data_IF_409871836446
#
_entry.id   IF_409871836446
#
_cell.length_a   1.000
_cell.length_b   1.000
_cell.length_c   1.000
_cell.angle_alpha   90.00
_cell.angle_beta   90.00
_cell.angle_gamma   90.00
#
_symmetry.space_group_name_H-M   'P 1'
#
loop_
_entity.id
_entity.type
_entity.pdbx_description
1 polymer ?
#
# COMPACT_ATOMS: atom_id res chain seq x y z
N UNK A 1 24.83 -27.22 -57.34
CA UNK A 1 24.56 -25.97 -57.59
C UNK A 1 24.46 -25.31 -56.26
N UNK A 2 25.56 -24.33 -56.19
CA UNK A 2 26.50 -23.34 -55.52
C UNK A 2 25.60 -22.73 -54.22
N UNK A 3 25.11 -23.41 -53.11
CA UNK A 3 24.09 -22.35 -52.43
C UNK A 3 25.51 -21.54 -51.34
N UNK A 4 24.87 -19.85 -51.77
CA UNK A 4 25.23 -19.07 -51.32
C UNK A 4 25.61 -18.88 -50.08
N UNK A 5 26.39 -18.41 -49.29
CA UNK A 5 26.53 -17.97 -47.67
C UNK A 5 26.12 -16.47 -47.35
N UNK A 6 25.75 -16.25 -47.18
CA UNK A 6 24.67 -14.50 -46.40
C UNK A 6 25.45 -14.43 -44.98
N UNK A 7 26.59 -13.17 -44.97
CA UNK A 7 26.97 -13.06 -43.74
C UNK A 7 25.93 -12.10 -43.35
N UNK A 8 25.58 -11.98 -42.14
CA UNK A 8 24.96 -11.24 -41.63
C UNK A 8 25.47 -10.67 -40.15
N UNK A 9 25.85 -9.10 -40.67
CA UNK A 9 26.62 -8.13 -39.46
C UNK A 9 25.33 -7.82 -38.63
N UNK A 10 25.67 -8.61 -37.27
CA UNK A 10 25.09 -7.84 -35.66
C UNK A 10 25.47 -6.50 -35.75
N UNK A 11 24.65 -5.89 -35.88
CA UNK A 11 24.75 -4.76 -34.93
C UNK A 11 24.39 -5.04 -33.55
N UNK A 12 25.17 -4.49 -32.46
CA UNK A 12 24.95 -4.61 -31.26
C UNK A 12 24.04 -2.97 -31.10
N UNK A 13 22.62 -3.31 -30.62
CA UNK A 13 21.88 -2.56 -30.13
C UNK A 13 22.06 -2.33 -28.63
N UNK A 14 22.74 -0.84 -28.31
CA UNK A 14 23.22 -0.59 -27.17
C UNK A 14 21.70 -0.14 -26.77
N UNK A 15 21.25 -1.06 -25.77
CA UNK A 15 19.41 -0.55 -25.10
C UNK A 15 19.84 -0.03 -23.69
N UNK A 16 20.01 1.09 -23.46
CA UNK A 16 20.17 1.63 -22.25
C UNK A 16 18.99 0.95 -21.47
N UNK A 17 19.36 0.84 -20.40
CA UNK A 17 18.74 0.10 -19.29
C UNK A 17 18.63 1.31 -18.25
N UNK A 18 16.81 1.35 -18.91
CA UNK A 18 15.99 2.27 -17.18
C UNK A 18 16.20 0.95 -16.30
N UNK A 19 16.94 0.53 -15.66
CA UNK A 19 16.89 -0.03 -14.42
C UNK A 19 16.26 0.43 -13.18
N UNK A 20 14.81 0.24 -12.87
CA UNK A 20 14.17 0.34 -11.54
C UNK A 20 15.07 0.09 -10.47
N UNK A 21 15.44 1.16 -9.47
CA UNK A 21 15.96 1.02 -7.94
C UNK A 21 15.73 -0.52 -7.47
N UNK A 22 16.04 -1.23 -6.67
CA UNK A 22 15.94 -2.34 -6.21
C UNK A 22 15.82 -2.01 -4.65
N UNK A 23 14.61 -2.84 -4.07
CA UNK A 23 14.39 -1.79 -2.93
C UNK A 23 14.23 -3.81 -2.03
N UNK A 24 14.76 -3.57 -0.57
CA UNK A 24 14.16 -4.69 0.28
C UNK A 24 14.04 -4.05 1.40
N UNK A 25 13.32 -5.12 2.63
CA UNK A 25 13.37 -4.89 3.66
C UNK A 25 14.16 -5.76 5.11
N UNK A 26 14.48 -4.77 5.60
CA UNK A 26 15.61 -5.86 6.69
C UNK A 26 14.48 -6.90 7.79
N UNK A 27 14.55 -7.90 8.73
CA UNK A 27 14.27 -8.19 9.61
C UNK A 27 13.17 -7.59 10.38
N UNK A 28 13.82 -6.16 10.82
CA UNK A 28 13.36 -5.80 12.03
C UNK A 28 12.21 -4.02 10.92
N UNK A 29 12.17 -4.58 9.78
CA UNK A 29 11.06 -3.88 8.72
C UNK A 29 11.56 -2.82 8.30
N UNK A 30 12.84 -2.52 8.51
CA UNK A 30 13.36 -1.33 7.64
C UNK A 30 14.05 -1.18 6.00
N UNK A 31 13.06 -0.32 5.60
CA UNK A 31 13.60 -0.54 3.70
C UNK A 31 14.72 -0.06 3.87
N UNK A 32 15.32 -0.45 2.85
CA UNK A 32 17.00 -0.31 2.33
C UNK A 32 16.87 -0.05 0.68
N UNK A 33 17.60 0.92 -0.07
CA UNK A 33 18.28 0.46 -1.34
C UNK A 33 19.43 -0.64 -1.67
N UNK A 34 19.42 -1.25 -2.61
CA UNK A 34 20.19 -2.37 -2.99
C UNK A 34 20.89 -1.69 -3.63
N UNK A 35 22.13 -1.53 -4.22
CA UNK A 35 23.17 -0.79 -4.99
C UNK A 35 23.73 -2.30 -6.00
N UNK A 36 24.25 -1.96 -7.18
CA UNK A 36 24.63 -2.55 -8.24
C UNK A 36 26.25 -3.14 -7.76
N UNK A 37 26.85 -2.21 -7.10
CA UNK A 37 28.09 -2.41 -6.12
C UNK A 37 28.32 -3.13 -5.33
N UNK A 38 26.59 -4.05 -4.87
CA UNK A 38 26.24 -4.71 -3.56
C UNK A 38 26.48 -4.27 -2.50
N UNK A 39 26.92 -2.60 -2.31
CA UNK A 39 26.43 -1.90 -1.33
C UNK A 39 24.97 -1.39 -1.32
N UNK A 40 24.36 -0.93 0.03
CA UNK A 40 23.13 -0.78 0.24
C UNK A 40 23.20 0.06 1.51
N UNK A 41 21.95 1.15 1.51
CA UNK A 41 21.94 2.10 2.13
C UNK A 41 20.36 2.14 2.98
N UNK A 42 20.14 2.37 4.19
CA UNK A 42 18.86 2.67 4.70
C UNK A 42 17.83 3.67 3.48
N UNK A 43 16.75 3.26 3.22
CA UNK A 43 15.79 3.99 2.64
C UNK A 43 15.49 4.70 3.66
N UNK A 44 16.08 5.85 3.50
CA UNK A 44 15.14 7.03 4.36
C UNK A 44 13.71 7.75 3.74
N UNK A 45 12.90 7.11 3.75
CA UNK A 45 11.43 8.07 3.02
C UNK A 45 11.26 9.40 3.68
N UNK A 46 11.42 10.25 3.42
CA UNK A 46 11.14 11.43 3.80
C UNK A 46 9.49 11.08 2.91
N UNK A 47 8.17 11.54 3.86
CA UNK A 47 6.95 10.89 4.01
C UNK A 47 6.65 11.47 2.62
N UNK A 48 6.88 10.55 2.03
CA UNK A 48 6.24 10.61 0.60
C UNK A 48 5.16 10.21 0.33
N UNK A 49 4.18 11.24 0.52
CA UNK A 49 2.61 10.88 0.79
C UNK A 49 2.89 10.39 -0.65
N UNK A 50 1.41 9.58 -1.07
CA UNK A 50 1.26 9.28 -2.08
C UNK A 50 0.90 10.05 -2.79
N UNK A 51 1.46 10.79 -3.72
CA UNK A 51 1.13 11.82 -4.86
C UNK A 51 -0.82 11.38 -4.89
N UNK A 52 -1.47 12.90 -4.84
CA UNK A 52 -2.99 11.82 -5.23
C UNK A 52 -3.11 11.82 -6.55
N UNK A 53 -2.56 11.30 -7.64
CA UNK A 53 -2.26 10.93 -9.00
C UNK A 53 -3.78 9.46 -8.49
N UNK A 54 -4.86 9.85 -8.95
CA UNK A 54 -6.06 8.66 -8.93
C UNK A 54 -7.28 9.64 -8.87
N UNK A 55 -8.18 8.70 -9.17
CA UNK A 55 -9.17 9.03 -9.02
C UNK A 55 -9.51 9.18 -7.20
N UNK A 56 -10.23 10.44 -7.06
CA UNK A 56 -10.13 11.22 -5.84
C UNK A 56 -11.55 10.10 -5.48
N UNK A 57 -11.34 10.00 -3.96
CA UNK A 57 -11.69 9.00 -2.93
C UNK A 57 -11.41 7.46 -2.95
N UNK A 58 -10.69 7.06 -4.21
CA UNK A 58 -10.73 5.56 -4.13
C UNK A 58 -9.02 5.34 -3.44
N UNK A 59 -8.36 6.16 -2.39
CA UNK A 59 -7.25 5.96 -1.95
C UNK A 59 -7.29 6.63 -0.65
N UNK A 60 -7.30 5.54 0.35
CA UNK A 60 -6.53 6.26 1.92
C UNK A 60 -5.60 5.74 2.93
N UNK A 61 -5.34 6.42 3.56
CA UNK A 61 -4.50 6.63 4.69
C UNK A 61 -5.15 6.51 5.58
N UNK A 62 -5.27 5.43 7.04
CA UNK A 62 -5.22 5.65 7.97
C UNK A 62 -4.71 5.08 8.90
N UNK A 63 -4.42 5.98 10.27
CA UNK A 63 -3.47 6.22 11.10
C UNK A 63 -4.15 5.59 12.43
N UNK A 64 -3.87 4.42 12.66
CA UNK A 64 -4.28 4.07 14.06
C UNK A 64 -3.48 4.18 15.51
N UNK A 65 -3.74 4.31 16.19
CA UNK A 65 -3.61 5.22 17.74
C UNK A 65 -2.04 5.37 17.84
N UNK A 66 -1.82 6.27 16.52
CA UNK A 66 -0.43 7.30 16.25
C UNK A 66 0.61 6.44 15.49
N UNK A 67 0.25 5.01 15.37
CA UNK A 67 1.38 3.76 15.06
C UNK A 67 1.31 2.94 13.68
N UNK A 68 -0.16 2.55 13.70
CA UNK A 68 -0.30 1.42 12.80
C UNK A 68 -0.67 1.96 11.78
N UNK A 69 0.12 2.58 10.09
CA UNK A 69 -0.41 2.84 9.09
C UNK A 69 -0.87 2.09 8.35
N UNK A 70 -2.23 1.97 7.64
CA UNK A 70 -2.55 1.46 6.83
C UNK A 70 -2.91 2.05 5.49
N UNK A 71 -2.23 1.53 4.36
CA UNK A 71 -3.02 2.24 2.67
C UNK A 71 -3.77 0.98 2.14
N UNK A 72 -5.00 1.63 2.05
CA UNK A 72 -6.15 0.97 0.46
C UNK A 72 -6.02 2.09 -0.68
N UNK A 73 -5.96 1.07 -1.68
CA UNK A 73 -6.29 1.61 -3.08
C UNK A 73 -6.84 1.03 -3.48
N UNK A 74 -8.47 1.34 -3.88
CA UNK A 74 -9.43 0.87 -4.79
C UNK A 74 -10.90 -0.05 -3.77
N UNK A 75 -10.38 0.07 -2.25
CA UNK A 75 -10.29 -0.86 -1.28
C UNK A 75 -9.69 -2.05 -1.08
N UNK A 76 -8.67 -1.92 -1.80
CA UNK A 76 -7.93 -3.44 -1.64
C UNK A 76 -6.81 -2.37 -0.35
N UNK A 77 -6.56 -3.24 0.27
CA UNK A 77 -4.86 -3.15 1.67
C UNK A 77 -3.72 -3.41 0.64
N UNK A 78 -3.23 -2.41 0.44
CA UNK A 78 -1.85 -1.97 -0.68
C UNK A 78 -0.61 -1.86 0.43
N UNK A 79 -0.73 -1.37 1.53
CA UNK A 79 0.67 -1.58 2.13
C UNK A 79 -0.24 -1.25 3.10
N UNK A 80 1.07 -1.62 4.67
CA UNK A 80 1.17 -1.07 6.05
C UNK A 80 2.07 -1.13 6.67
N UNK A 81 2.26 -0.11 7.52
CA UNK A 81 3.56 0.47 8.22
C UNK A 81 3.48 0.52 9.76
N UNK A 82 4.26 0.34 10.45
CA UNK A 82 4.61 1.00 11.55
C UNK A 82 5.55 2.01 11.77
N UNK A 83 4.90 3.03 12.50
CA UNK A 83 5.65 4.52 13.18
C UNK A 83 6.24 3.69 14.57
N UNK A 84 7.47 4.22 14.76
CA UNK A 84 7.69 4.19 16.07
C UNK A 84 9.35 4.93 15.87
N UNK A 85 9.16 6.11 16.78
CA UNK A 85 10.39 6.73 17.35
C UNK A 85 10.59 7.43 15.74
N UNK A 86 10.12 8.46 15.40
CA UNK A 86 9.85 9.12 13.86
C UNK A 86 10.88 7.78 12.45
N UNK A 87 10.69 6.78 12.66
CA UNK A 87 10.83 6.21 11.95
C UNK A 87 9.51 5.05 10.98
N UNK A 88 9.49 4.74 9.93
CA UNK A 88 8.29 4.07 9.43
C UNK A 88 8.96 2.47 9.12
N UNK A 89 8.34 1.53 9.75
CA UNK A 89 8.77 0.04 9.21
C UNK A 89 7.88 -0.43 8.63
N UNK A 90 7.80 -1.60 7.36
CA UNK A 90 7.51 -2.43 6.90
C UNK A 90 7.41 -3.40 6.56
N UNK A 91 6.14 -4.10 6.12
CA UNK A 91 6.07 -5.51 6.38
C UNK A 91 6.17 -5.47 4.35
N UNK A 92 6.71 -6.22 3.94
CA UNK A 92 6.51 -6.43 2.66
C UNK A 92 5.27 -7.39 1.75
N UNK A 93 4.31 -7.31 2.88
CA UNK A 93 2.91 -8.15 2.93
C UNK A 93 3.23 -9.34 2.07
N UNK A 94 4.16 -10.45 2.61
CA UNK A 94 4.13 -11.30 1.73
C UNK A 94 4.47 -12.73 2.72
N UNK A 95 4.47 -12.45 3.89
CA UNK A 95 3.71 -13.38 4.63
C UNK A 95 5.18 -13.93 5.94
N UNK A 96 6.00 -12.96 4.93
CA UNK A 96 7.68 -13.42 5.98
C UNK A 96 8.04 -13.05 7.43
N UNK A 97 7.15 -11.63 7.43
CA UNK A 97 8.09 -10.90 8.39
C UNK A 97 6.60 -11.33 9.37
N UNK A 98 6.50 -11.88 10.73
CA UNK A 98 5.53 -12.20 11.58
C UNK A 98 5.65 -10.74 12.76
N UNK A 99 6.03 -9.79 12.60
CA UNK A 99 5.99 -9.24 13.82
C UNK A 99 6.86 -7.82 13.53
N UNK A 100 6.60 -6.35 14.08
CA UNK A 100 7.19 -5.35 13.87
C UNK A 100 6.92 -4.72 15.26
N UNK A 101 8.44 -4.73 15.48
CA UNK A 101 8.62 -3.73 17.28
C UNK A 101 7.73 -4.52 17.87
N UNK A 102 6.53 -4.30 18.39
CA UNK A 102 5.59 -4.72 19.28
C UNK A 102 4.43 -5.33 18.53
N UNK A 103 4.14 -4.65 17.25
CA UNK A 103 2.86 -5.49 17.04
C UNK A 103 3.33 -6.70 16.09
N UNK A 104 2.34 -7.75 16.23
CA UNK A 104 2.19 -9.24 15.54
C UNK A 104 1.90 -8.84 14.39
N UNK A 105 2.13 -9.42 13.59
CA UNK A 105 1.27 -9.34 12.23
C UNK A 105 0.90 -10.82 11.40
N UNK A 106 -0.52 -11.00 11.70
CA UNK A 106 -0.74 -12.72 11.33
C UNK A 106 -1.54 -12.25 9.81
N UNK A 107 -1.31 -13.52 8.88
CA UNK A 107 -1.81 -13.94 7.79
C UNK A 107 -2.82 -14.67 7.60
N UNK A 108 -3.62 -14.63 6.51
CA UNK A 108 -4.55 -15.92 6.37
C UNK A 108 -3.63 -16.81 5.37
N UNK A 109 -3.85 -18.43 5.96
CA UNK A 109 -3.02 -19.07 5.29
C UNK A 109 -3.46 -19.65 4.07
N UNK A 110 -4.94 -19.20 3.05
CA UNK A 110 -5.37 -19.49 2.19
C UNK A 110 -4.68 -18.41 0.89
N UNK A 111 -5.12 -17.24 1.43
CA UNK A 111 -5.04 -15.97 0.75
C UNK A 111 -4.00 -15.29 0.80
N UNK A 112 -2.84 -15.70 1.72
CA UNK A 112 -1.55 -14.93 1.77
C UNK A 112 -1.72 -13.30 2.52
N UNK A 113 -3.04 -12.96 2.76
CA UNK A 113 -3.46 -11.65 2.78
C UNK A 113 -3.32 -11.23 4.19
N UNK A 114 -2.95 -9.82 4.88
CA UNK A 114 -2.70 -9.97 5.94
C UNK A 114 -4.23 -9.82 6.25
N UNK A 115 -4.29 -10.26 7.78
CA UNK A 115 -5.68 -10.66 8.51
C UNK A 115 -5.59 -10.25 9.92
N UNK A 116 -4.16 -9.08 10.42
CA UNK A 116 -4.55 -8.92 11.64
C UNK A 116 -3.31 -8.32 11.74
N UNK A 117 -2.98 -6.69 12.33
CA UNK A 117 -1.71 -6.17 12.72
C UNK A 117 -2.02 -5.56 13.94
N UNK A 118 -1.20 -6.00 14.82
CA UNK A 118 -0.97 -5.48 16.46
C UNK A 118 -2.57 -6.04 17.11
N UNK A 119 -3.30 -5.62 17.62
CA UNK A 119 -4.90 -5.99 18.13
C UNK A 119 -5.88 -5.99 17.14
N UNK A 120 -5.28 -4.79 15.89
CA UNK A 120 -6.29 -4.84 14.87
C UNK A 120 -7.16 -6.01 13.64
N UNK A 121 -7.65 -6.63 13.75
CA UNK A 121 -8.41 -7.59 12.53
C UNK A 121 -8.97 -7.20 11.16
N UNK A 122 -8.39 -7.01 10.24
CA UNK A 122 -8.53 -6.90 8.74
C UNK A 122 -9.44 -7.99 8.39
N UNK A 123 -10.63 -7.40 8.26
CA UNK A 123 -11.59 -8.14 7.56
C UNK A 123 -12.29 -7.87 5.93
N UNK A 124 -12.03 -9.01 4.88
CA UNK A 124 -12.65 -8.59 3.60
C UNK A 124 -14.41 -9.09 3.22
N UNK A 125 -14.61 -7.92 2.53
CA UNK A 125 -15.70 -8.57 1.72
C UNK A 125 -15.45 -9.65 0.80
N UNK A 126 -16.19 -11.40 0.91
CA UNK A 126 -15.79 -11.63 0.14
C UNK A 126 -16.80 -11.73 -1.46
N UNK A 127 -17.29 -10.97 -1.68
CA UNK A 127 -17.58 -10.78 -3.05
C UNK A 127 -16.38 -9.64 -3.90
N UNK A 128 -16.33 -8.67 -2.79
CA UNK A 128 -15.66 -7.94 -3.48
C UNK A 128 -14.23 -7.79 -3.44
N UNK A 129 -13.49 -8.51 -2.43
CA UNK A 129 -12.76 -8.59 -1.90
C UNK A 129 -11.40 -7.09 -0.99
N UNK A 130 -12.47 -5.84 -1.39
CA UNK A 130 -12.40 -4.96 -0.51
C UNK A 130 -12.44 -5.38 0.79
N UNK A 131 -11.58 -4.69 1.62
CA UNK A 131 -10.96 -4.43 3.16
C UNK A 131 -13.10 -3.39 3.70
N UNK A 132 -13.37 -4.54 4.46
CA UNK A 132 -14.93 -4.04 4.64
C UNK A 132 -14.79 -3.42 6.38
N UNK A 133 -13.84 -3.92 7.22
CA UNK A 133 -13.26 -3.86 8.57
C UNK A 133 -12.02 -3.35 8.86
N UNK A 134 -11.41 -2.54 9.76
CA UNK A 134 -10.13 -2.68 10.57
C UNK A 134 -10.71 -2.74 12.10
N UNK A 135 -10.03 -3.65 12.82
CA UNK A 135 -10.54 -3.81 14.16
C UNK A 135 -12.14 -3.13 14.25
N UNK A 136 -12.80 -2.29 15.27
CA UNK A 136 -14.04 -1.76 15.59
C UNK A 136 -14.61 -0.61 13.97
N UNK A 137 -13.28 -0.85 13.18
CA UNK A 137 -13.66 0.66 12.03
C UNK A 137 -14.52 0.14 10.82
N UNK A 138 -15.72 -0.05 10.62
CA UNK A 138 -16.53 -0.13 9.48
C UNK A 138 -15.91 0.44 8.33
N UNK A 139 -15.81 0.06 6.75
CA UNK A 139 -15.20 0.21 5.73
C UNK A 139 -16.54 0.38 5.03
N UNK A 140 -17.03 2.01 4.61
CA UNK A 140 -18.07 1.90 3.21
C UNK A 140 -17.83 1.95 1.91
N UNK A 141 -18.06 1.63 0.78
CA UNK A 141 -17.85 2.04 -0.77
C UNK A 141 -19.15 2.35 -1.23
N UNK A 142 -18.86 4.01 -1.99
CA UNK A 142 -20.44 3.79 -2.65
C UNK A 142 -20.21 2.69 -3.78
N UNK A 143 -21.63 2.38 -4.05
CA UNK A 143 -22.11 1.15 -4.94
C UNK A 143 -21.70 1.45 -6.71
N UNK A 144 -21.93 2.69 -7.06
CA UNK A 144 -21.54 3.55 -8.20
C UNK A 144 -20.44 3.68 -8.29
N UNK A 145 -19.41 4.51 -7.50
CA UNK A 145 -17.95 5.10 -7.95
C UNK A 145 -17.05 4.09 -7.37
N UNK A 146 -17.46 3.18 -6.26
CA UNK A 146 -16.39 2.50 -6.01
C UNK A 146 -15.59 3.16 -4.76
N UNK A 147 -15.82 4.48 -4.30
CA UNK A 147 -15.03 5.46 -3.68
C UNK A 147 -15.24 5.17 -1.84
N UNK A 148 -14.69 5.49 -0.98
CA UNK A 148 -14.71 5.28 0.25
C UNK A 148 -15.73 6.50 0.49
N UNK A 149 -17.18 5.59 1.17
CA UNK A 149 -17.99 6.64 1.42
C UNK A 149 -17.97 6.85 3.11
N UNK A 150 -17.52 5.93 3.77
CA UNK A 150 -17.31 5.70 5.31
C UNK A 150 -16.16 4.95 5.69
N UNK A 151 -15.76 5.63 6.87
CA UNK A 151 -14.64 4.77 7.94
C UNK A 151 -15.17 5.13 8.90
N UNK A 152 -15.21 4.41 10.05
CA UNK A 152 -15.96 4.58 10.90
C UNK A 152 -16.88 4.81 11.55
N UNK A 153 -17.01 6.30 11.70
CA UNK A 153 -17.87 7.39 11.57
C UNK A 153 -17.55 8.52 11.20
N UNK A 154 -16.67 8.43 10.44
CA UNK A 154 -16.65 9.38 9.61
C UNK A 154 -16.89 9.07 8.04
N UNK A 155 -17.80 10.30 7.78
CA UNK A 155 -18.58 10.08 6.16
C UNK A 155 -18.06 11.16 5.28
N UNK A 156 -17.66 10.55 3.70
CA UNK A 156 -16.61 11.14 2.56
C UNK A 156 -17.96 11.33 1.56
N UNK A 157 -18.45 12.60 1.75
CA UNK A 157 -19.12 13.20 -0.04
C UNK A 157 -18.31 13.73 -0.89
N UNK A 158 -19.10 13.23 -2.11
CA UNK A 158 -18.14 13.67 -3.83
C UNK A 158 -19.23 14.38 -4.27
N UNK A 159 -18.83 15.32 -4.70
CA UNK A 159 -19.96 16.13 -6.02
C UNK A 159 -20.00 15.32 -7.52
N UNK A 160 -20.92 15.05 -7.34
CA UNK A 160 -21.44 14.15 -8.84
C UNK A 160 -21.26 14.77 -9.84
N UNK A 161 -20.69 16.36 -9.94
CA UNK A 161 -20.41 16.22 -10.85
C UNK A 161 -18.65 16.19 -11.58
N UNK A 162 -18.11 16.27 -10.76
CA UNK A 162 -16.41 16.27 -10.49
C UNK A 162 -16.19 15.13 -9.74
N UNK A 163 -16.80 14.51 -9.43
CA UNK A 163 -16.32 13.58 -8.30
C UNK A 163 -15.11 13.69 -7.02
N UNK A 164 -15.30 15.25 -7.18
CA UNK A 164 -13.90 15.31 -6.23
C UNK A 164 -14.57 15.71 -4.57
N UNK A 165 -13.34 15.34 -3.58
CA UNK A 165 -14.24 15.53 -2.12
C UNK A 165 -15.08 17.01 -1.75
N UNK A 166 -16.18 16.75 -0.99
CA UNK A 166 -17.27 18.00 -1.04
C UNK A 166 -17.21 17.97 0.43
N UNK A 167 -17.40 17.22 1.45
CA UNK A 167 -17.69 17.34 2.35
C UNK A 167 -17.28 16.13 3.18
N UNK A 168 -16.13 16.32 4.63
CA UNK A 168 -15.98 15.23 5.32
C UNK A 168 -16.72 15.59 6.76
N UNK A 169 -17.77 14.82 7.39
CA UNK A 169 -18.67 14.56 8.27
C UNK A 169 -18.22 13.56 9.34
N UNK A 170 -18.62 13.79 10.66
CA UNK A 170 -18.52 12.75 11.79
C UNK A 170 -16.93 12.92 11.95
N UNK A 171 -16.70 12.11 12.92
CA UNK A 171 -15.76 11.54 13.58
C UNK A 171 -15.40 10.37 14.45
N UNK A 172 -14.11 9.84 13.67
CA UNK A 172 -13.74 8.72 14.63
C UNK A 172 -12.81 8.54 15.33
N UNK A 173 -13.24 8.33 16.33
CA UNK A 173 -12.16 8.07 17.62
C UNK A 173 -10.62 7.74 17.16
N UNK A 174 -10.05 7.61 17.60
CA UNK A 174 -8.83 7.01 17.95
C UNK A 174 -8.12 7.05 15.99
N UNK A 175 -8.51 7.40 15.44
CA UNK A 175 -7.92 6.97 13.64
C UNK A 175 -7.37 8.57 13.18
N UNK A 176 -7.13 8.58 12.57
CA UNK A 176 -6.64 10.08 11.48
C UNK A 176 -6.62 9.19 10.26
N UNK A 177 -7.57 9.78 9.05
CA UNK A 177 -7.95 8.97 8.09
C UNK A 177 -7.58 10.40 7.29
N UNK A 178 -6.86 10.18 6.05
CA UNK A 178 -6.57 10.65 4.91
C UNK A 178 -7.23 10.28 3.69
N UNK A 179 -8.09 10.52 3.06
CA UNK A 179 -8.48 10.09 1.50
C UNK A 179 -8.09 11.12 0.30
N UNK A 180 -7.45 10.37 -0.37
CA UNK A 180 -6.90 11.06 -1.93
C UNK A 180 -7.81 11.21 -2.92
#
# INVERSE_FOLDING_TARGET
>A
MKLLLLLVLSTIVYIPSTYAQQYAVTEDGRRVILHRDGTWEYLHIPEHHPQATGESGKKARILIGEEIMIFLNNGQLEDFSILTNGQRLYDKMNGKLKRIGRHEIEYDFHTERVKKIGGYTIEYDFHTDKVKKIGDYPIEYDFHTGKISRIGNTRFEYSFFNGKLTDISGHTPGIKITVY
#
